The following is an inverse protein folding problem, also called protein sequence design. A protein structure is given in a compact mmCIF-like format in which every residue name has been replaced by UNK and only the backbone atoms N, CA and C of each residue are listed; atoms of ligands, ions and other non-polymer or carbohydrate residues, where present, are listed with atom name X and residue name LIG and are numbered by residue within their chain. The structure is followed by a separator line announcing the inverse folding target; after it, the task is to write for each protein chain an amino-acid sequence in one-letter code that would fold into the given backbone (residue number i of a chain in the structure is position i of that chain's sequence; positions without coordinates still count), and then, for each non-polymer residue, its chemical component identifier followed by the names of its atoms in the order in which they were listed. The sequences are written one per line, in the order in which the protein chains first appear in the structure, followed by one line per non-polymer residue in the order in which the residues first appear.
data_IF_178506359562
#
_entry.id   IF_178506359562
#
_cell.length_a   1.000
_cell.length_b   1.000
_cell.length_c   1.000
_cell.angle_alpha   90.00
_cell.angle_beta   90.00
_cell.angle_gamma   90.00
#
_symmetry.space_group_name_H-M   'P 1'
#
loop_
_entity.id
_entity.type
_entity.pdbx_description
1 polymer ?
#
# COMPACT_ATOMS: atom_id res chain seq x y z
N UNK A 1 -54.89 -30.80 -26.64
CA UNK A 1 -54.27 -32.23 -26.80
C UNK A 1 -54.09 -32.59 -25.69
N UNK A 2 -54.42 -34.29 -24.89
CA UNK A 2 -55.07 -34.73 -23.90
C UNK A 2 -53.56 -35.45 -23.00
N UNK A 3 -53.53 -34.67 -21.85
CA UNK A 3 -53.29 -35.63 -20.58
C UNK A 3 -51.60 -36.10 -20.09
N UNK A 4 -51.07 -36.07 -19.23
CA UNK A 4 -50.30 -36.24 -18.03
C UNK A 4 -50.13 -37.38 -17.68
N UNK A 5 -48.54 -37.29 -17.13
CA UNK A 5 -47.99 -38.33 -16.71
C UNK A 5 -47.56 -39.94 -16.98
N UNK A 6 -46.40 -40.02 -16.62
CA UNK A 6 -45.92 -40.82 -15.70
C UNK A 6 -44.27 -41.30 -16.00
N UNK A 7 -43.33 -41.37 -14.91
CA UNK A 7 -42.20 -41.99 -14.88
C UNK A 7 -42.32 -43.54 -15.17
N UNK A 8 -40.78 -44.06 -15.76
CA UNK A 8 -40.70 -45.51 -16.13
C UNK A 8 -39.29 -45.15 -16.39
N UNK A 9 -37.98 -45.92 -16.31
CA UNK A 9 -37.72 -47.15 -15.54
C UNK A 9 -36.32 -46.72 -15.41
N UNK A 10 -35.91 -47.51 -14.23
CA UNK A 10 -34.76 -48.61 -13.99
C UNK A 10 -33.32 -47.89 -14.02
N UNK A 11 -32.68 -48.11 -13.41
CA UNK A 11 -32.01 -48.93 -12.27
C UNK A 11 -30.66 -49.94 -12.37
N UNK A 12 -29.51 -49.31 -11.94
CA UNK A 12 -28.78 -50.36 -11.76
C UNK A 12 -28.12 -49.86 -10.58
N UNK A 13 -28.03 -51.01 -9.29
CA UNK A 13 -27.88 -50.88 -8.35
C UNK A 13 -26.52 -52.03 -8.42
N UNK A 14 -25.24 -51.41 -7.79
CA UNK A 14 -24.25 -52.65 -7.61
C UNK A 14 -22.90 -52.07 -7.72
N UNK A 15 -22.66 -51.51 -6.41
CA UNK A 15 -21.64 -52.28 -5.45
C UNK A 15 -20.59 -51.80 -6.02
N UNK A 16 -19.43 -50.91 -5.27
CA UNK A 16 -18.28 -51.49 -4.48
C UNK A 16 -17.09 -50.42 -4.13
N UNK A 17 -17.55 -50.53 -2.52
CA UNK A 17 -16.43 -49.75 -1.90
C UNK A 17 -15.08 -48.61 -1.95
N UNK A 18 -15.32 -47.44 -1.84
CA UNK A 18 -14.37 -47.09 -0.66
C UNK A 18 -14.60 -46.02 -0.24
N UNK A 19 -14.07 -44.93 0.95
CA UNK A 19 -14.38 -43.74 1.22
C UNK A 19 -12.93 -43.55 1.39
N UNK A 20 -12.74 -42.17 0.52
CA UNK A 20 -11.95 -41.39 -0.16
C UNK A 20 -12.35 -40.15 0.81
N UNK A 21 -12.00 -40.13 2.45
CA UNK A 21 -11.97 -38.99 3.24
C UNK A 21 -11.16 -38.11 2.36
N UNK A 22 -11.78 -36.82 1.31
CA UNK A 22 -11.12 -36.02 1.13
C UNK A 22 -10.63 -34.95 1.96
N UNK A 23 -9.69 -35.19 2.59
CA UNK A 23 -8.86 -34.25 3.43
C UNK A 23 -9.06 -32.77 2.39
N UNK A 24 -9.93 -31.80 2.77
CA UNK A 24 -9.46 -30.57 2.72
C UNK A 24 -8.33 -29.58 3.41
N UNK A 25 -7.34 -29.90 2.43
CA UNK A 25 -5.98 -29.08 2.94
C UNK A 25 -6.58 -27.96 2.82
N UNK A 26 -6.60 -27.13 4.02
CA UNK A 26 -6.80 -25.59 3.94
C UNK A 26 -5.58 -25.46 3.88
N UNK A 27 -5.13 -25.15 2.67
CA UNK A 27 -3.81 -24.21 1.97
C UNK A 27 -4.44 -22.62 2.61
N UNK A 28 -4.12 -22.24 3.94
CA UNK A 28 -3.91 -20.71 4.49
C UNK A 28 -2.83 -20.73 3.92
N UNK A 29 -2.53 -19.65 2.82
CA UNK A 29 -1.27 -19.50 2.96
C UNK A 29 -0.42 -19.03 3.95
N UNK A 30 0.87 -19.01 3.95
CA UNK A 30 1.42 -18.74 5.18
C UNK A 30 1.26 -17.50 5.43
N UNK A 31 0.70 -17.26 6.55
CA UNK A 31 0.19 -15.78 7.00
C UNK A 31 1.50 -15.19 7.39
N UNK A 32 2.28 -14.46 5.93
CA UNK A 32 3.63 -13.74 6.62
C UNK A 32 3.20 -12.65 6.90
N UNK A 33 3.69 -12.66 8.42
CA UNK A 33 3.59 -11.30 9.43
C UNK A 33 4.22 -10.42 8.60
N UNK A 34 3.24 -9.89 7.38
CA UNK A 34 3.94 -8.65 6.23
C UNK A 34 3.85 -7.38 7.60
N UNK A 35 5.03 -6.78 7.88
CA UNK A 35 5.38 -6.03 8.48
C UNK A 35 4.62 -4.96 8.29
N UNK A 36 3.67 -4.49 8.27
CA UNK A 36 2.93 -3.28 7.69
C UNK A 36 4.05 -1.95 7.79
N UNK A 37 4.40 -1.47 6.94
CA UNK A 37 5.60 -0.59 7.30
C UNK A 37 4.76 0.59 6.56
N UNK A 38 3.92 1.80 7.28
CA UNK A 38 3.57 3.20 7.05
C UNK A 38 4.78 4.04 6.29
N UNK A 39 4.93 4.26 5.13
CA UNK A 39 5.13 5.58 4.34
C UNK A 39 4.04 6.53 4.30
N UNK A 40 4.62 8.08 4.53
CA UNK A 40 4.07 8.85 4.63
C UNK A 40 5.17 9.90 3.36
N UNK A 41 4.13 10.54 2.01
CA UNK A 41 4.56 11.34 1.61
C UNK A 41 3.66 12.50 1.00
N UNK A 42 4.02 13.75 0.86
CA UNK A 42 3.43 14.55 0.85
C UNK A 42 4.12 15.76 0.21
N UNK A 43 3.26 16.77 -0.19
CA UNK A 43 3.92 17.92 -1.38
C UNK A 43 2.91 19.03 -0.84
N UNK A 44 3.93 20.25 -0.88
CA UNK A 44 3.31 21.96 -0.67
C UNK A 44 3.97 23.00 -1.47
N UNK A 45 3.58 23.97 -1.92
CA UNK A 45 3.78 25.00 -2.25
C UNK A 45 5.82 25.53 -1.70
N UNK A 46 6.64 26.03 -1.95
CA UNK A 46 7.69 26.70 -1.34
C UNK A 46 7.05 27.94 -0.31
N UNK A 47 7.61 27.91 1.05
CA UNK A 47 6.64 28.90 1.94
C UNK A 47 7.47 30.30 1.25
N UNK A 48 8.53 30.87 0.52
CA UNK A 48 8.25 31.98 -0.01
C UNK A 48 9.42 31.63 -1.32
N UNK A 49 9.17 32.53 -2.26
CA UNK A 49 9.74 31.98 -3.82
C UNK A 49 8.84 31.17 -4.38
N UNK A 50 8.65 30.55 -5.91
CA UNK A 50 8.29 29.75 -6.86
C UNK A 50 8.70 28.80 -6.78
N UNK A 51 8.11 27.50 -6.19
CA UNK A 51 8.66 26.34 -6.43
C UNK A 51 7.60 25.57 -5.34
N UNK A 52 8.33 24.25 -5.41
CA UNK A 52 7.39 23.24 -4.44
C UNK A 52 8.27 22.30 -3.13
N UNK A 53 8.04 21.89 -2.10
CA UNK A 53 8.56 20.87 -1.45
C UNK A 53 7.73 19.73 -1.42
N UNK A 54 8.77 18.11 -1.38
CA UNK A 54 8.42 17.20 -1.60
C UNK A 54 8.77 16.58 0.33
N UNK A 55 8.05 15.97 1.10
CA UNK A 55 8.87 15.39 2.04
C UNK A 55 8.22 13.85 2.04
N UNK A 56 9.30 13.05 2.66
CA UNK A 56 8.68 12.16 2.81
C UNK A 56 9.13 11.21 4.43
N UNK A 57 8.43 10.60 4.66
CA UNK A 57 9.01 10.02 5.86
C UNK A 57 8.53 8.19 6.18
N UNK A 58 9.18 7.35 6.71
CA UNK A 58 9.21 5.82 7.09
C UNK A 58 9.05 5.38 8.54
N UNK A 59 7.52 5.51 9.08
CA UNK A 59 7.18 5.19 10.52
C UNK A 59 7.11 3.60 10.35
N UNK A 60 8.64 3.12 10.43
CA UNK A 60 8.80 1.94 10.87
C UNK A 60 10.18 1.97 12.69
N UNK A 61 10.20 3.19 13.05
CA UNK A 61 11.17 2.91 14.77
C UNK A 61 10.81 4.34 14.83
N UNK A 62 11.17 4.69 16.25
CA UNK A 62 11.11 6.01 17.07
C UNK A 62 11.90 6.76 16.39
N UNK A 63 12.33 6.51 16.10
CA UNK A 63 13.72 7.51 14.85
C UNK A 63 12.61 8.13 13.72
N UNK A 64 11.85 8.40 13.58
CA UNK A 64 11.00 8.59 12.12
C UNK A 64 11.81 9.68 11.64
N UNK A 65 12.69 9.86 10.44
CA UNK A 65 13.13 10.44 9.88
C UNK A 65 12.34 11.07 8.89
N UNK A 66 12.16 12.87 8.45
CA UNK A 66 11.64 12.93 7.21
C UNK A 66 12.65 13.69 6.63
N UNK A 67 12.57 13.07 5.07
CA UNK A 67 13.43 13.27 3.70
C UNK A 67 12.45 14.28 3.57
N UNK A 68 13.44 15.27 3.41
CA UNK A 68 12.52 16.85 2.58
C UNK A 68 13.33 17.60 1.70
N UNK A 69 12.51 17.38 0.02
CA UNK A 69 13.53 18.27 -0.81
C UNK A 69 12.41 19.46 -1.22
N UNK A 70 13.21 20.72 -0.95
CA UNK A 70 13.11 22.20 -2.03
C UNK A 70 13.01 22.50 -3.10
N UNK A 71 12.14 22.17 -4.08
CA UNK A 71 12.63 22.17 -5.66
C UNK A 71 11.91 23.87 -6.13
N UNK A 72 12.83 24.38 -6.77
CA UNK A 72 12.89 25.92 -7.28
C UNK A 72 12.61 25.87 -8.51
N UNK A 73 11.61 26.90 -9.06
CA UNK A 73 11.46 27.05 -10.62
C UNK A 73 12.64 27.41 -10.87
N UNK A 74 13.70 28.16 -10.72
CA UNK A 74 14.96 27.92 -11.15
C UNK A 74 15.97 26.91 -11.17
N UNK A 75 15.48 26.00 -10.95
CA UNK A 75 15.99 24.10 -11.09
C UNK A 75 17.22 24.28 -9.91
N UNK A 76 17.40 25.65 -9.20
CA UNK A 76 17.98 25.07 -7.38
C UNK A 76 16.96 23.84 -6.58
N UNK A 77 17.88 23.36 -5.87
CA UNK A 77 16.99 21.89 -5.30
C UNK A 77 18.01 21.83 -3.78
N UNK A 78 17.09 21.81 -2.42
CA UNK A 78 17.98 21.78 -1.24
C UNK A 78 17.47 20.70 -1.12
N UNK A 79 17.77 19.75 0.19
CA UNK A 79 17.90 18.54 0.90
C UNK A 79 17.92 18.48 2.12
N UNK A 80 17.16 18.14 2.82
CA UNK A 80 17.69 17.40 4.04
C UNK A 80 16.67 16.75 4.95
N UNK A 81 17.32 16.14 5.56
CA UNK A 81 16.50 15.12 6.86
C UNK A 81 16.16 15.79 8.22
N UNK A 82 14.99 15.99 8.35
CA UNK A 82 14.26 16.90 9.18
C UNK A 82 13.64 15.92 10.73
N UNK A 83 13.72 16.02 11.82
CA UNK A 83 13.69 15.17 12.62
C UNK A 83 11.38 14.85 13.11
N UNK A 84 11.14 16.19 12.10
CA UNK A 84 9.54 16.13 12.49
C UNK A 84 9.49 17.03 11.29
N UNK A 85 8.11 16.46 10.81
CA UNK A 85 7.51 17.06 9.20
C UNK A 85 7.32 18.88 9.35
N UNK A 86 7.98 19.46 9.81
CA UNK A 86 7.91 20.70 10.42
C UNK A 86 9.89 21.26 10.15
N UNK A 87 9.58 21.89 8.94
CA UNK A 87 10.73 22.54 7.94
C UNK A 87 10.24 24.16 7.02
N UNK A 88 10.92 24.29 6.50
CA UNK A 88 10.42 25.82 5.53
C UNK A 88 11.34 25.79 4.08
N UNK A 89 10.74 25.61 3.36
CA UNK A 89 11.42 25.71 1.97
C UNK A 89 11.29 26.84 1.23
N UNK A 90 12.40 27.49 0.91
CA UNK A 90 12.61 28.65 0.13
C UNK A 90 13.47 28.95 -1.09
N UNK A 91 12.47 29.33 -1.84
CA UNK A 91 12.88 29.58 -3.39
C UNK A 91 13.25 30.63 -3.84
N UNK A 92 14.26 32.03 -3.01
CA UNK A 92 15.12 33.15 -3.58
C UNK A 92 15.58 32.77 -2.36
N UNK A 93 16.66 33.50 -2.83
CA UNK A 93 17.53 34.34 -3.86
C UNK A 93 17.97 32.76 -4.81
N UNK A 94 17.86 31.49 -3.98
CA UNK A 94 18.32 30.53 -4.21
C UNK A 94 17.45 28.83 -3.55
N UNK A 95 17.57 27.84 -3.84
CA UNK A 95 16.84 26.79 -2.66
C UNK A 95 17.74 26.55 -1.07
N UNK A 96 16.72 26.35 -0.76
CA UNK A 96 17.43 26.78 0.92
C UNK A 96 16.03 25.99 1.81
N UNK A 97 16.83 24.75 2.77
CA UNK A 97 15.57 24.34 3.30
C UNK A 97 16.18 24.14 4.64
N UNK A 98 15.47 24.54 5.58
CA UNK A 98 15.59 24.72 7.59
C UNK A 98 14.93 23.88 7.61
N UNK A 99 14.70 23.23 8.71
CA UNK A 99 14.14 22.45 9.63
C UNK A 99 14.14 23.08 10.85
N UNK A 100 12.99 22.64 11.56
CA UNK A 100 12.56 23.07 12.86
C UNK A 100 12.73 21.81 13.68
#
# INVERSE_FOLDING_TARGET
MVKSSSRLLLAICGVLCFPFTTFAQDNSPPQSSASTYSFSVGSRPADIGTGFSIYSATSATADQQFHVQCNCQDFSLATATCPAPRYECYCSPSASLTCE
#
